data_IF_236690292552
#
_entry.id   IF_236690292552
#
_cell.length_a   1.000
_cell.length_b   1.000
_cell.length_c   1.000
_cell.angle_alpha   90.00
_cell.angle_beta   90.00
_cell.angle_gamma   90.00
#
_symmetry.space_group_name_H-M   'P 1'
#
loop_
_entity.id
_entity.type
_entity.pdbx_description
1 polymer ?
#
# COMPACT_ATOMS: atom_id res chain seq x y z
N UNK A 1 13.91 -3.71 -32.68
CA UNK A 1 14.30 -3.06 -31.66
C UNK A 1 12.87 -3.12 -31.27
N UNK A 2 13.12 -3.62 -30.23
CA UNK A 2 11.83 -3.98 -29.05
C UNK A 2 11.96 -2.51 -28.47
N UNK A 3 11.36 -1.81 -28.25
CA UNK A 3 11.14 -0.81 -27.24
C UNK A 3 10.99 -1.64 -26.07
N UNK A 4 12.15 -1.51 -25.15
CA UNK A 4 11.97 -1.49 -23.63
C UNK A 4 10.57 -1.96 -23.23
N UNK A 5 10.02 -2.07 -23.06
CA UNK A 5 8.73 -1.89 -22.19
C UNK A 5 9.15 -1.42 -21.14
N UNK A 6 8.21 -0.11 -20.32
CA UNK A 6 8.53 0.06 -19.22
C UNK A 6 7.67 -0.81 -18.48
N UNK A 7 8.22 -0.97 -16.84
CA UNK A 7 7.57 -2.52 -16.55
C UNK A 7 6.80 -1.33 -15.59
N UNK A 8 5.51 -1.80 -14.95
CA UNK A 8 4.86 -1.29 -13.26
C UNK A 8 3.90 -2.07 -13.18
N UNK A 9 4.45 -1.96 -11.66
CA UNK A 9 4.48 -2.91 -10.94
C UNK A 9 3.73 -1.57 -9.87
N UNK A 10 2.11 -2.35 -10.05
CA UNK A 10 1.17 -1.51 -8.45
C UNK A 10 1.54 -1.71 -7.57
N UNK A 11 2.09 -1.05 -5.98
CA UNK A 11 2.10 -1.47 -5.09
C UNK A 11 0.83 -1.32 -3.84
N UNK A 12 -0.40 -1.02 -4.54
CA UNK A 12 -1.25 -1.49 -3.86
C UNK A 12 -2.59 -1.34 -4.62
N UNK A 13 -3.27 -2.19 -4.68
CA UNK A 13 -4.60 -2.55 -4.79
C UNK A 13 -5.51 -3.07 -4.64
N UNK A 14 -6.51 -3.57 -4.25
CA UNK A 14 -7.71 -4.44 -3.56
C UNK A 14 -8.60 -5.20 -4.51
N UNK A 15 -8.38 -6.35 -3.94
CA UNK A 15 -9.15 -7.48 -4.46
C UNK A 15 -10.40 -7.84 -4.04
N UNK A 16 -11.63 -6.94 -4.55
CA UNK A 16 -13.01 -7.13 -4.37
C UNK A 16 -13.03 -8.94 -4.17
N UNK A 17 -14.00 -9.15 -3.66
CA UNK A 17 -15.06 -10.26 -3.26
C UNK A 17 -15.67 -10.26 -4.70
N UNK A 18 -15.45 -11.64 -4.54
CA UNK A 18 -16.28 -12.43 -5.91
C UNK A 18 -15.54 -12.96 -6.97
N UNK A 19 -16.26 -14.02 -7.78
CA UNK A 19 -15.69 -14.85 -9.18
C UNK A 19 -14.56 -14.31 -9.92
N UNK A 20 -15.13 -13.49 -10.71
CA UNK A 20 -14.67 -12.75 -11.69
C UNK A 20 -13.43 -11.19 -11.23
N UNK A 21 -13.46 -11.23 -9.63
CA UNK A 21 -12.47 -9.90 -9.10
C UNK A 21 -10.84 -10.38 -9.65
N UNK A 22 -10.90 -11.43 -10.17
CA UNK A 22 -9.10 -11.41 -10.13
C UNK A 22 -9.52 -11.88 -11.70
N UNK A 23 -10.24 -11.71 -12.41
CA UNK A 23 -10.31 -12.02 -14.22
C UNK A 23 -10.22 -10.66 -14.51
N UNK A 24 -11.08 -9.39 -13.84
CA UNK A 24 -11.33 -8.28 -14.16
C UNK A 24 -9.62 -7.33 -13.92
N UNK A 25 -9.34 -7.75 -13.02
CA UNK A 25 -7.85 -6.74 -12.26
C UNK A 25 -7.00 -7.26 -13.20
N UNK A 26 -6.91 -8.50 -13.48
CA UNK A 26 -5.90 -8.54 -14.86
C UNK A 26 -6.26 -8.11 -16.03
N UNK A 27 -7.69 -7.95 -16.44
CA UNK A 27 -7.83 -7.19 -17.30
C UNK A 27 -7.35 -6.02 -17.86
N UNK A 28 -8.06 -4.86 -16.62
CA UNK A 28 -7.84 -4.02 -16.30
C UNK A 28 -5.85 -3.78 -16.06
N UNK A 29 -5.57 -4.67 -15.73
CA UNK A 29 -3.51 -4.15 -15.99
C UNK A 29 -3.55 -4.71 -16.92
N UNK A 30 -4.05 -5.49 -17.98
CA UNK A 30 -3.57 -5.45 -18.69
C UNK A 30 -3.89 -3.92 -19.76
N UNK A 31 -4.92 -3.84 -20.04
CA UNK A 31 -5.22 -2.39 -20.63
C UNK A 31 -4.35 -1.50 -20.08
N UNK A 32 -3.84 -1.38 -19.03
CA UNK A 32 -3.25 -0.37 -18.29
C UNK A 32 -1.74 -0.18 -18.67
N UNK A 33 -1.22 -0.89 -19.13
CA UNK A 33 0.40 -1.86 -19.21
C UNK A 33 0.33 -2.26 -17.51
N UNK A 34 0.33 -2.86 -16.61
CA UNK A 34 0.61 -2.92 -15.41
C UNK A 34 0.94 -4.41 -15.69
N UNK A 35 2.38 -4.70 -15.15
CA UNK A 35 3.12 -6.16 -15.11
C UNK A 35 2.24 -7.01 -14.10
N UNK A 36 2.37 -6.47 -13.01
CA UNK A 36 2.11 -7.28 -11.52
C UNK A 36 1.90 -5.74 -10.51
N UNK A 37 0.85 -6.59 -9.28
CA UNK A 37 0.29 -5.30 -8.37
C UNK A 37 0.40 -6.42 -7.29
N UNK A 38 0.65 -5.50 -6.31
CA UNK A 38 -0.13 -6.04 -4.78
C UNK A 38 -1.14 -6.12 -4.46
N UNK A 39 -1.33 -6.48 -3.85
CA UNK A 39 -3.08 -7.28 -3.32
C UNK A 39 -3.39 -7.43 -1.95
N UNK A 40 -4.66 -6.89 -1.52
CA UNK A 40 -5.16 -6.93 -0.26
C UNK A 40 -6.43 -7.70 -0.35
N UNK A 41 -7.06 -8.16 0.29
CA UNK A 41 -9.05 -7.99 0.86
C UNK A 41 -9.28 -6.56 0.61
N UNK A 42 -10.15 -6.75 -0.53
CA UNK A 42 -11.55 -5.55 -0.59
C UNK A 42 -12.84 -5.65 -0.21
N UNK A 43 -13.58 -4.93 0.30
CA UNK A 43 -14.67 -5.37 0.60
C UNK A 43 -15.37 -5.34 2.40
N UNK A 44 -13.58 -4.78 3.02
CA UNK A 44 -13.65 -4.87 4.40
C UNK A 44 -14.99 -3.68 4.73
N UNK A 45 -15.04 -2.54 3.76
CA UNK A 45 -15.66 -1.39 3.55
C UNK A 45 -16.69 -1.16 2.31
N UNK A 46 -17.79 -0.56 2.35
CA UNK A 46 -18.21 0.05 1.15
C UNK A 46 -17.59 1.44 0.88
N UNK A 47 -17.62 2.12 -0.70
CA UNK A 47 -17.36 3.45 -0.63
C UNK A 47 -17.56 4.22 -0.06
N UNK A 48 -19.28 4.12 0.52
CA UNK A 48 -20.05 4.88 0.98
C UNK A 48 -19.77 4.84 2.71
N UNK A 49 -19.16 3.86 3.38
CA UNK A 49 -18.83 3.35 4.78
C UNK A 49 -17.79 3.94 5.15
N UNK A 50 -16.46 4.22 4.22
CA UNK A 50 -15.07 4.98 4.37
C UNK A 50 -15.57 6.24 4.39
N UNK A 51 -16.60 6.90 3.00
CA UNK A 51 -16.92 7.75 3.09
C UNK A 51 -17.07 9.03 4.47
N UNK A 52 -17.50 8.17 5.11
CA UNK A 52 -18.50 8.10 6.34
C UNK A 52 -17.32 8.57 7.29
N UNK A 53 -16.90 7.37 7.41
CA UNK A 53 -15.88 6.96 8.81
C UNK A 53 -14.55 8.48 8.50
N UNK A 54 -14.25 8.31 7.38
CA UNK A 54 -13.32 9.47 6.98
C UNK A 54 -14.24 11.09 7.63
N UNK A 55 -15.63 11.23 7.40
CA UNK A 55 -16.09 12.68 7.96
C UNK A 55 -16.39 12.20 9.29
N UNK A 56 -17.01 11.83 9.47
CA UNK A 56 -17.19 11.21 10.90
C UNK A 56 -16.63 10.02 11.94
N UNK A 57 -16.39 9.37 11.95
CA UNK A 57 -15.21 8.40 12.31
C UNK A 57 -16.35 7.62 12.63
N UNK A 58 -15.64 6.24 13.42
CA UNK A 58 -16.12 5.21 13.49
C UNK A 58 -14.91 4.26 13.41
N UNK A 59 -15.78 2.48 13.45
CA UNK A 59 -14.72 1.47 12.96
C UNK A 59 -15.39 0.26 12.71
N UNK A 60 -15.02 -0.37 12.50
CA UNK A 60 -15.51 -1.49 11.98
C UNK A 60 -15.00 -2.80 12.47
N UNK A 61 -15.57 -3.99 12.67
CA UNK A 61 -15.10 -5.03 13.21
C UNK A 61 -14.63 -6.44 12.46
N UNK A 62 -15.19 -6.01 10.76
CA UNK A 62 -14.57 -6.69 10.11
C UNK A 62 -13.65 -7.37 9.89
N UNK A 63 -13.24 -8.65 9.62
CA UNK A 63 -12.43 -9.15 9.18
C UNK A 63 -11.77 -9.28 7.54
N UNK A 64 -10.73 -9.15 7.04
CA UNK A 64 -10.60 -9.21 5.18
C UNK A 64 -10.16 -10.24 5.16
N UNK A 65 -10.88 -10.77 4.18
CA UNK A 65 -10.71 -12.40 3.69
C UNK A 65 -9.41 -12.37 3.12
N UNK A 66 -8.52 -12.98 3.76
CA UNK A 66 -6.73 -13.00 3.19
C UNK A 66 -6.80 -14.55 2.70
N UNK A 67 -7.75 -15.51 3.17
CA UNK A 67 -7.62 -16.59 2.14
C UNK A 67 -8.13 -16.56 0.56
N UNK A 68 -8.88 -15.63 0.63
CA UNK A 68 -9.64 -15.17 -1.08
C UNK A 68 -8.46 -14.66 -1.85
N UNK A 69 -7.61 -13.64 -1.33
CA UNK A 69 -6.42 -12.94 -1.53
C UNK A 69 -5.44 -13.95 -1.96
N UNK A 70 -5.24 -15.24 -1.37
CA UNK A 70 -4.10 -15.96 -1.84
C UNK A 70 -4.51 -16.94 -2.77
N UNK A 71 -5.93 -17.33 -2.98
CA UNK A 71 -6.00 -18.56 -4.07
C UNK A 71 -6.50 -17.42 -5.34
N UNK A 72 -6.76 -15.91 -5.08
CA UNK A 72 -6.47 -15.32 -6.32
C UNK A 72 -5.18 -14.89 -7.30
N UNK A 73 -4.12 -14.79 -5.45
CA UNK A 73 -2.88 -14.62 -5.97
C UNK A 73 -2.14 -15.87 -7.13
N UNK A 74 -3.09 -17.53 -6.43
CA UNK A 74 -1.96 -18.68 -7.18
C UNK A 74 -2.81 -18.64 -8.46
N UNK A 75 -4.09 -18.26 -8.73
CA UNK A 75 -4.69 -18.36 -10.09
C UNK A 75 -3.92 -17.41 -11.10
N UNK A 76 -3.06 -15.91 -10.63
CA UNK A 76 -2.54 -14.70 -11.55
C UNK A 76 -1.31 -15.05 -11.73
N UNK A 77 -0.80 -16.24 -11.77
CA UNK A 77 0.66 -16.79 -12.72
C UNK A 77 1.59 -15.60 -12.02
N UNK A 78 2.49 -15.24 -10.26
CA UNK A 78 2.73 -14.48 -10.51
C UNK A 78 2.78 -12.98 -10.84
N UNK A 79 1.20 -12.42 -11.27
CA UNK A 79 1.11 -11.44 -11.32
C UNK A 79 0.43 -10.46 -10.26
N UNK A 80 -0.29 -11.09 -9.13
CA UNK A 80 -0.90 -10.93 -7.96
C UNK A 80 0.31 -11.32 -7.06
N UNK A 81 0.51 -10.01 -6.22
CA UNK A 81 1.20 -10.79 -5.09
C UNK A 81 0.51 -10.48 -3.33
N UNK A 82 0.72 -10.93 -2.96
CA UNK A 82 -0.64 -10.99 -1.52
C UNK A 82 -0.05 -10.52 -0.70
N UNK A 83 -0.38 -9.68 0.24
CA UNK A 83 -0.84 -8.74 1.58
C UNK A 83 -1.54 -9.43 2.57
N UNK A 84 -0.94 -9.34 3.74
CA UNK A 84 -2.12 -9.60 4.46
C UNK A 84 -3.04 -8.46 5.36
N UNK A 85 -3.83 -8.55 5.25
CA UNK A 85 -4.90 -7.18 5.85
C UNK A 85 -5.25 -7.84 7.48
N UNK A 86 -4.59 -6.87 7.92
CA UNK A 86 -4.60 -7.52 9.35
C UNK A 86 -5.61 -6.39 10.23
N UNK A 87 -6.77 -7.10 10.75
CA UNK A 87 -7.70 -6.32 11.84
C UNK A 87 -7.15 -6.92 13.24
N UNK A 88 -6.45 -5.49 13.60
CA UNK A 88 -5.31 -5.67 15.56
C UNK A 88 -6.23 -6.26 16.26
N UNK A 89 -7.49 -6.26 16.37
CA UNK A 89 -8.68 -6.77 16.95
C UNK A 89 -8.47 -8.25 17.39
N UNK A 90 -8.35 -9.11 16.11
CA UNK A 90 -8.48 -10.59 16.01
C UNK A 90 -7.21 -11.69 15.17
N UNK A 91 -6.84 -10.47 14.22
CA UNK A 91 -5.66 -11.31 13.34
C UNK A 91 -4.09 -11.57 13.73
N UNK A 92 -4.22 -11.02 14.77
CA UNK A 92 -2.53 -11.82 15.60
C UNK A 92 -1.83 -12.92 15.41
N UNK A 93 -2.86 -13.73 16.03
CA UNK A 93 -2.74 -14.97 15.43
C UNK A 93 -2.42 -15.68 14.68
N UNK A 94 -3.51 -15.13 13.80
CA UNK A 94 -3.66 -15.81 12.27
C UNK A 94 -2.45 -15.48 11.66
N UNK A 95 -2.35 -14.50 11.73
CA UNK A 95 -0.98 -13.34 10.81
C UNK A 95 0.06 -14.30 11.34
N UNK A 96 0.36 -14.67 12.59
CA UNK A 96 1.56 -15.29 13.43
C UNK A 96 1.98 -16.64 12.56
N UNK A 97 0.45 -17.41 12.54
CA UNK A 97 0.54 -19.10 11.74
C UNK A 97 0.50 -18.89 10.40
N UNK A 98 0.28 -18.07 9.72
CA UNK A 98 0.11 -17.73 8.01
C UNK A 98 0.99 -16.90 7.78
N UNK A 99 1.71 -15.72 7.92
CA UNK A 99 2.16 -15.00 7.67
C UNK A 99 2.90 -15.20 6.48
N UNK A 100 3.67 -16.30 6.83
CA UNK A 100 5.03 -16.84 5.79
C UNK A 100 4.23 -17.16 4.27
N UNK A 101 2.84 -16.94 4.13
CA UNK A 101 2.17 -17.53 3.06
C UNK A 101 2.14 -16.06 2.51
N UNK A 102 2.01 -15.04 3.23
CA UNK A 102 2.69 -13.37 2.16
C UNK A 102 3.61 -12.97 2.41
N UNK A 103 3.73 -11.55 1.55
CA UNK A 103 4.46 -10.97 1.19
C UNK A 103 4.85 -9.32 1.67
N UNK A 104 4.23 -9.66 2.65
CA UNK A 104 3.91 -7.78 3.12
C UNK A 104 2.46 -7.88 3.59
N UNK A 105 2.24 -6.59 5.03
CA UNK A 105 1.30 -6.45 6.19
C UNK A 105 0.42 -5.33 5.59
N UNK A 106 -0.64 -5.14 5.36
CA UNK A 106 -1.65 -4.03 5.24
C UNK A 106 -2.40 -3.67 7.03
N UNK A 107 -2.38 -2.23 7.75
CA UNK A 107 -2.93 -2.25 8.13
C UNK A 107 -3.92 -1.21 7.76
N UNK A 108 -4.75 -0.90 8.68
CA UNK A 108 -6.18 0.10 8.60
C UNK A 108 -6.29 1.08 9.90
N UNK A 109 -5.38 1.27 10.86
CA UNK A 109 -5.56 1.76 11.87
C UNK A 109 -6.97 3.01 11.85
N UNK A 110 -7.72 3.57 10.65
CA UNK A 110 -8.56 4.19 11.40
C UNK A 110 -9.75 3.04 11.04
N UNK A 111 -9.88 2.09 10.04
CA UNK A 111 -11.19 1.34 8.99
C UNK A 111 -11.17 0.43 10.58
N UNK A 112 -9.72 -0.26 11.61
CA UNK A 112 -10.48 -1.09 12.94
C UNK A 112 -10.69 -0.15 13.95
N UNK A 113 -9.83 1.03 14.27
CA UNK A 113 -10.35 2.09 15.22
C UNK A 113 -9.12 1.89 16.30
N UNK A 114 -7.67 1.35 16.26
CA UNK A 114 -6.95 0.90 16.68
C UNK A 114 -5.83 2.05 16.18
N UNK A 115 -5.56 2.48 17.04
CA UNK A 115 -3.83 3.83 17.23
C UNK A 115 -2.83 3.13 16.77
N UNK A 116 -2.31 3.66 16.24
CA UNK A 116 -0.94 3.13 15.85
C UNK A 116 0.35 2.90 16.88
N UNK A 117 -0.03 3.86 18.34
CA UNK A 117 0.63 3.90 19.29
C UNK A 117 -0.28 2.66 20.23
N UNK A 118 -1.47 1.62 19.85
CA UNK A 118 -1.52 0.96 20.67
C UNK A 118 -0.54 -0.40 20.53
N UNK A 119 -0.34 -1.38 21.43
CA UNK A 119 0.51 -2.35 21.28
C UNK A 119 -0.10 -3.98 20.05
N UNK A 120 -1.70 -3.77 20.20
CA UNK A 120 -1.77 -4.53 19.13
C UNK A 120 -1.26 -4.12 17.92
N UNK A 121 -0.87 -2.91 17.84
CA UNK A 121 -0.56 -2.61 16.46
C UNK A 121 1.16 -2.72 15.99
N UNK A 122 1.96 -2.78 16.95
CA UNK A 122 3.19 -2.74 17.23
C UNK A 122 3.47 -4.38 17.80
N UNK A 123 2.41 -5.14 18.02
CA UNK A 123 2.60 -6.68 17.65
C UNK A 123 2.48 -7.04 16.41
N UNK A 124 1.74 -6.92 15.78
CA UNK A 124 1.55 -6.97 14.44
C UNK A 124 2.87 -6.72 13.27
N UNK A 125 3.20 -5.42 13.75
CA UNK A 125 4.58 -4.90 13.41
C UNK A 125 5.94 -5.56 13.68
N UNK A 126 6.03 -6.42 14.70
CA UNK A 126 7.07 -7.05 15.24
C UNK A 126 7.07 -8.40 15.00
N UNK A 127 5.80 -8.98 14.43
CA UNK A 127 5.52 -10.21 13.80
C UNK A 127 6.10 -10.42 12.28
N UNK A 128 5.61 -9.01 11.41
CA UNK A 128 5.87 -8.88 10.53
C UNK A 128 7.39 -8.48 9.56
N UNK A 129 8.03 -7.77 10.88
CA UNK A 129 9.67 -8.21 10.90
C UNK A 129 10.55 -9.25 10.82
N UNK A 130 9.74 -10.52 11.87
CA UNK A 130 10.63 -11.78 12.01
C UNK A 130 9.72 -12.09 10.40
N UNK A 131 9.16 -11.91 9.74
CA UNK A 131 9.12 -12.35 8.35
C UNK A 131 9.63 -11.86 7.55
N UNK A 132 10.29 -10.48 7.54
CA UNK A 132 10.58 -9.75 6.89
C UNK A 132 9.86 -8.91 5.79
N UNK A 133 8.63 -9.03 6.52
CA UNK A 133 7.90 -8.01 5.71
C UNK A 133 7.75 -6.33 5.66
N UNK A 134 7.93 -5.69 5.16
CA UNK A 134 6.95 -4.24 4.63
C UNK A 134 5.84 -4.28 5.33
N UNK A 135 5.02 -3.15 5.89
CA UNK A 135 4.24 -2.98 6.04
C UNK A 135 3.87 -1.60 5.63
N UNK A 136 2.06 -1.92 4.67
CA UNK A 136 1.62 -0.51 4.20
C UNK A 136 0.71 -0.43 5.47
N UNK A 137 0.43 1.04 5.12
CA UNK A 137 -1.29 1.64 5.88
C UNK A 137 -1.42 2.92 5.50
N UNK A 138 -2.65 3.45 5.62
CA UNK A 138 -2.40 4.44 5.66
C UNK A 138 -2.85 5.58 6.71
N UNK A 139 -3.05 6.93 6.81
CA UNK A 139 -2.80 7.64 7.87
C UNK A 139 -4.02 8.81 7.83
N UNK A 140 -5.15 9.17 8.73
CA UNK A 140 -5.83 10.09 8.85
C UNK A 140 -5.56 11.10 9.73
N UNK A 141 -6.48 12.91 9.48
CA UNK A 141 -5.94 13.72 10.31
C UNK A 141 -7.43 13.39 11.66
N UNK A 142 -6.61 12.51 12.71
CA UNK A 142 -7.53 12.22 13.76
C UNK A 142 -6.29 11.40 14.97
N UNK A 143 -6.57 11.59 16.31
CA UNK A 143 -5.59 11.89 17.02
C UNK A 143 -5.38 10.07 17.46
N UNK A 144 -3.74 9.51 16.95
CA UNK A 144 -3.90 7.98 16.89
C UNK A 144 -3.65 7.41 15.66
N UNK A 145 -4.00 8.07 14.45
CA UNK A 145 -3.80 7.81 13.19
C UNK A 145 -3.41 8.50 12.33
N UNK A 146 -2.44 10.03 12.93
CA UNK A 146 -1.91 10.66 12.07
C UNK A 146 -0.54 10.41 11.73
N UNK A 147 0.67 10.93 10.46
CA UNK A 147 1.60 10.65 9.96
C UNK A 147 2.92 10.26 10.88
N UNK A 148 2.65 11.60 12.15
CA UNK A 148 3.38 12.04 13.65
C UNK A 148 3.52 10.59 13.97
N UNK A 149 2.33 9.95 14.19
CA UNK A 149 2.47 8.32 14.90
C UNK A 149 3.37 7.13 14.18
N UNK A 150 2.92 7.42 13.16
CA UNK A 150 3.32 6.53 12.36
C UNK A 150 5.03 6.65 11.88
N UNK A 151 5.73 8.15 12.43
CA UNK A 151 6.81 8.31 12.81
C UNK A 151 7.75 7.74 14.04
N UNK A 152 6.33 7.66 14.89
CA UNK A 152 6.86 7.56 15.95
C UNK A 152 7.10 5.55 16.12
N UNK A 153 6.34 5.23 15.29
CA UNK A 153 5.89 3.64 15.11
C UNK A 153 7.31 3.56 14.68
N UNK A 154 7.43 3.45 13.28
CA UNK A 154 8.91 3.47 12.57
C UNK A 154 9.78 3.47 12.98
N UNK A 155 10.34 4.71 13.95
CA UNK A 155 11.70 4.84 14.44
C UNK A 155 11.90 3.73 15.68
N UNK A 156 10.06 3.52 15.91
CA UNK A 156 10.12 2.11 17.37
C UNK A 156 10.89 0.72 16.31
N UNK A 157 10.67 0.51 15.43
CA UNK A 157 11.13 -0.78 14.53
C UNK A 157 11.75 -0.05 13.40
N UNK A 158 13.41 -0.04 13.80
CA UNK A 158 13.97 0.72 12.49
C UNK A 158 14.46 -0.36 11.37
N UNK A 159 14.08 -1.69 11.84
CA UNK A 159 14.43 -3.29 10.75
C UNK A 159 13.07 -3.09 9.98
N UNK A 160 12.24 -2.72 10.14
CA UNK A 160 10.63 -2.84 9.31
C UNK A 160 10.56 -1.42 8.20
N UNK A 161 10.22 -2.15 6.89
CA UNK A 161 10.00 -0.66 6.12
C UNK A 161 8.48 -0.77 6.19
N UNK A 162 8.31 0.83 6.06
CA UNK A 162 6.96 1.30 6.12
C UNK A 162 6.70 1.97 4.61
N UNK A 163 5.19 1.73 4.17
CA UNK A 163 5.04 2.41 3.23
C UNK A 163 3.30 3.21 3.57
N UNK A 164 3.79 4.81 3.95
CA UNK A 164 2.80 6.11 3.92
C UNK A 164 1.66 5.31 2.92
N UNK A 165 0.31 5.43 2.85
CA UNK A 165 -0.42 5.24 1.44
C UNK A 165 -0.82 6.61 1.19
N UNK A 166 -1.31 6.77 -0.15
CA UNK A 166 -2.39 7.72 -0.57
C UNK A 166 -1.32 8.95 -0.66
N UNK A 167 -0.54 9.32 -0.58
CA UNK A 167 0.14 10.29 -0.66
C UNK A 167 0.14 10.92 0.78
N UNK A 168 -0.20 10.41 2.20
CA UNK A 168 -0.16 10.99 2.95
C UNK A 168 -1.64 11.35 3.72
N UNK A 169 -1.91 12.15 4.45
CA UNK A 169 -3.21 12.21 5.09
C UNK A 169 -3.99 13.25 4.14
N UNK A 170 -4.70 12.39 3.25
CA UNK A 170 -5.71 13.06 1.93
C UNK A 170 -4.77 13.33 0.79
N UNK A 171 -5.70 14.19 -0.46
CA UNK A 171 -5.06 14.16 -1.72
C UNK A 171 -3.62 15.69 -1.79
N UNK A 172 -3.38 16.13 -0.78
CA UNK A 172 -2.69 17.07 -0.29
C UNK A 172 -1.78 17.25 0.79
N UNK A 173 -0.88 16.16 1.15
CA UNK A 173 -0.10 15.97 1.69
C UNK A 173 1.13 16.68 2.08
N UNK A 174 1.74 17.79 1.73
CA UNK A 174 3.18 17.82 1.66
C UNK A 174 3.42 18.17 3.21
N UNK A 175 2.88 18.24 3.99
CA UNK A 175 3.83 18.37 5.48
C UNK A 175 4.19 16.90 6.18
N UNK A 176 3.14 15.62 5.76
CA UNK A 176 3.23 14.63 6.20
C UNK A 176 4.67 13.92 5.66
N UNK A 177 4.37 14.45 4.20
CA UNK A 177 5.89 14.38 3.18
C UNK A 177 7.52 14.54 4.48
N UNK A 178 7.65 16.10 4.84
CA UNK A 178 8.40 16.49 5.56
C UNK A 178 8.30 15.64 6.97
N UNK A 179 7.49 15.31 7.45
CA UNK A 179 7.66 14.19 8.78
C UNK A 179 8.15 12.86 8.72
N UNK A 180 8.20 12.47 7.08
CA UNK A 180 8.48 11.16 7.01
C UNK A 180 10.29 11.18 6.52
N UNK A 181 10.37 12.33 5.68
CA UNK A 181 11.88 12.83 5.38
C UNK A 181 12.75 12.34 6.51
N UNK A 182 12.72 12.69 7.89
CA UNK A 182 13.60 12.29 8.12
C UNK A 182 14.21 10.76 8.51
N UNK A 183 13.06 9.91 8.79
CA UNK A 183 12.77 8.46 8.70
C UNK A 183 13.16 7.71 7.82
N UNK A 184 14.29 7.05 7.37
CA UNK A 184 14.45 6.17 6.43
C UNK A 184 14.15 5.18 5.55
N UNK A 185 13.14 4.26 6.84
CA UNK A 185 12.61 3.16 6.66
C UNK A 185 10.83 3.25 6.30
N UNK A 186 10.34 4.83 6.01
CA UNK A 186 9.05 5.27 5.76
C UNK A 186 9.17 5.45 4.12
N UNK A 187 8.77 4.92 3.17
CA UNK A 187 8.37 5.57 2.10
C UNK A 187 7.02 6.02 1.57
N UNK A 188 6.67 6.65 0.57
CA UNK A 188 5.32 6.68 0.04
C UNK A 188 4.55 6.10 -1.38
N UNK A 189 3.31 5.82 -1.03
CA UNK A 189 2.29 5.84 -2.02
C UNK A 189 1.76 6.81 -2.24
N UNK A 190 1.55 6.78 -3.92
CA UNK A 190 1.13 8.01 -3.96
C UNK A 190 0.15 7.80 -4.47
N UNK A 191 -0.99 6.75 -4.76
CA UNK A 191 -2.32 6.54 -4.80
C UNK A 191 -3.36 7.85 -4.54
N UNK A 192 -4.20 8.41 -5.16
CA UNK A 192 -5.16 9.32 -5.03
C UNK A 192 -4.42 10.91 -4.40
N UNK A 193 -3.36 10.84 -4.68
CA UNK A 193 -2.73 12.06 -4.27
C UNK A 193 -2.79 13.20 -5.71
N UNK A 194 -2.51 14.30 -5.62
CA UNK A 194 -2.29 15.33 -6.57
C UNK A 194 -1.18 15.03 -6.80
N UNK A 195 -0.76 15.36 -8.84
CA UNK A 195 1.07 15.80 -8.99
C UNK A 195 1.81 16.24 -8.42
N UNK A 196 1.65 17.65 -7.65
CA UNK A 196 2.14 18.43 -6.63
C UNK A 196 2.83 17.40 -5.85
N UNK A 197 1.83 16.76 -4.90
CA UNK A 197 2.48 15.84 -3.82
C UNK A 197 3.45 14.95 -4.62
N UNK A 198 3.35 14.07 -5.29
CA UNK A 198 4.48 13.32 -6.62
C UNK A 198 5.72 14.23 -6.88
N UNK A 199 5.47 15.07 -7.22
CA UNK A 199 6.56 16.10 -7.23
C UNK A 199 7.24 16.23 -5.46
N UNK A 200 6.94 16.72 -5.43
CA UNK A 200 7.23 17.12 -3.39
C UNK A 200 7.98 15.56 -3.04
N UNK A 201 7.19 14.55 -2.55
CA UNK A 201 7.61 13.23 -2.58
C UNK A 201 9.37 13.10 -3.25
N UNK A 202 9.11 12.82 -4.85
CA UNK A 202 10.51 12.71 -5.76
C UNK A 202 11.28 13.47 -5.00
N UNK A 203 11.08 15.20 -4.66
CA UNK A 203 12.27 16.25 -4.54
C UNK A 203 12.90 16.20 -2.62
N UNK A 204 11.49 15.94 -1.96
CA UNK A 204 12.31 15.48 -0.83
C UNK A 204 12.96 14.22 0.44
N UNK A 205 11.96 13.04 -0.99
CA UNK A 205 12.45 11.81 -0.55
C UNK A 205 13.57 10.99 -1.09
N UNK A 206 13.27 11.34 -2.44
CA UNK A 206 13.76 10.94 -3.84
C UNK A 206 13.39 9.83 -4.23
N UNK A 207 13.88 9.43 -5.10
CA UNK A 207 12.99 8.06 -6.18
C UNK A 207 12.75 7.22 -5.54
N UNK A 208 13.68 6.57 -4.57
CA UNK A 208 13.91 5.58 -4.02
C UNK A 208 12.89 5.16 -3.26
N UNK A 209 12.18 6.29 -2.95
CA UNK A 209 11.51 6.17 -1.69
C UNK A 209 10.00 6.60 -1.65
N UNK A 210 9.84 6.17 -3.24
CA UNK A 210 8.17 7.28 -3.76
C UNK A 210 8.22 5.43 -4.96
N UNK A 211 6.51 5.31 -4.36
CA UNK A 211 5.85 4.01 -4.98
C UNK A 211 5.05 4.60 -5.78
N UNK A 212 4.33 3.86 -6.83
CA UNK A 212 2.95 4.09 -7.55
C UNK A 212 2.06 2.77 -7.33
N UNK A 213 0.91 3.20 -6.50
CA UNK A 213 0.01 2.62 -6.40
C UNK A 213 -1.45 2.79 -7.31
N UNK A 214 -2.48 1.61 -7.09
CA UNK A 214 -3.30 2.79 -8.20
C UNK A 214 -5.09 2.68 -6.88
N UNK A 215 -4.55 2.24 -5.95
CA UNK A 215 -5.90 1.83 -5.18
C UNK A 215 -7.01 1.64 -5.88
N UNK A 216 -6.66 0.39 -6.95
CA UNK A 216 -7.79 0.01 -7.82
C UNK A 216 -8.80 -1.42 -6.11
N UNK A 217 -10.22 -1.01 -7.02
CA UNK A 217 -10.64 -0.30 -7.67
C UNK A 217 -11.20 0.80 -6.90
N UNK A 218 -10.90 1.51 -6.03
CA UNK A 218 -11.27 2.80 -5.77
C UNK A 218 -11.05 3.73 -6.72
N UNK A 219 -10.02 3.73 -7.53
CA UNK A 219 -9.30 4.60 -8.21
C UNK A 219 -8.95 3.38 -9.88
N UNK A 220 -9.44 3.98 -11.07
CA UNK A 220 -8.70 3.75 -12.01
C UNK A 220 -7.14 3.77 -12.74
N UNK A 221 -6.70 2.70 -12.78
CA UNK A 221 -5.23 2.85 -12.95
C UNK A 221 -4.86 3.73 -13.44
N UNK A 222 -5.43 4.10 -14.84
CA UNK A 222 -4.87 4.52 -15.98
C UNK A 222 -4.64 6.39 -15.39
N UNK A 223 -5.27 6.92 -14.51
CA UNK A 223 -5.86 7.97 -13.75
C UNK A 223 -4.28 7.77 -12.40
N UNK A 224 -3.96 7.45 -12.10
CA UNK A 224 -2.89 7.30 -11.38
C UNK A 224 -1.54 7.33 -12.07
N UNK A 225 -1.37 6.26 -13.28
CA UNK A 225 -0.36 6.02 -14.22
C UNK A 225 0.06 7.50 -14.96
N UNK A 226 -1.79 8.47 -14.90
CA UNK A 226 -1.40 9.83 -15.84
C UNK A 226 -0.60 11.13 -15.61
N UNK A 227 -0.48 10.65 -13.79
CA UNK A 227 0.16 11.68 -12.90
C UNK A 227 1.53 11.31 -13.41
N UNK A 228 2.32 9.79 -13.35
CA UNK A 228 3.62 9.76 -13.99
C UNK A 228 4.15 9.99 -14.92
N UNK A 229 3.17 10.16 -16.53
CA UNK A 229 3.26 10.47 -17.39
C UNK A 229 3.90 11.77 -17.69
N UNK A 230 2.52 12.73 -17.08
CA UNK A 230 2.94 14.29 -17.46
C UNK A 230 4.04 15.14 -16.30
N UNK A 231 4.85 14.06 -15.45
CA UNK A 231 5.87 14.53 -14.88
C UNK A 231 7.07 14.27 -15.35
N UNK A 232 7.25 13.80 -16.46
CA UNK A 232 8.24 13.48 -17.68
C UNK A 232 9.73 12.99 -16.56
N UNK A 233 8.89 11.78 -15.93
CA UNK A 233 10.37 11.36 -15.02
C UNK A 233 11.57 10.71 -16.41
N UNK A 234 12.89 11.02 -15.99
CA UNK A 234 13.82 10.17 -16.49
C UNK A 234 13.68 8.93 -16.14
N UNK A 235 14.37 7.70 -17.27
CA UNK A 235 13.63 6.45 -17.34
C UNK A 235 14.48 5.67 -15.89
N UNK A 236 14.96 6.06 -15.08
CA UNK A 236 15.82 5.67 -13.87
C UNK A 236 14.85 6.22 -12.90
N UNK A 237 14.56 7.37 -12.38
CA UNK A 237 13.50 7.46 -12.12
C UNK A 237 12.41 6.73 -11.94
N UNK A 238 11.45 6.71 -13.19
CA UNK A 238 10.49 5.72 -13.62
C UNK A 238 10.24 4.35 -13.29
N UNK A 239 12.03 3.60 -13.49
CA UNK A 239 12.03 2.43 -12.99
C UNK A 239 11.63 2.26 -11.84
N UNK A 240 12.62 3.23 -10.76
CA UNK A 240 12.69 3.04 -9.27
C UNK A 240 11.25 3.32 -8.70
N UNK A 241 10.20 4.02 -9.30
CA UNK A 241 8.90 4.32 -8.57
C UNK A 241 7.97 3.19 -8.95
N UNK A 242 7.89 2.96 -10.65
CA UNK A 242 7.06 2.23 -10.84
C UNK A 242 7.11 0.99 -11.09
N UNK A 243 8.71 0.06 -10.52
CA UNK A 243 9.02 -0.99 -10.25
C UNK A 243 9.77 -1.64 -9.31
N UNK A 244 11.13 -0.85 -8.92
CA UNK A 244 12.17 -1.09 -8.34
C UNK A 244 11.37 -1.20 -6.79
N UNK A 245 11.02 -0.20 -6.27
CA UNK A 245 10.26 -0.27 -4.80
C UNK A 245 9.16 -0.78 -4.59
N UNK A 246 8.50 -1.37 -5.13
CA UNK A 246 7.49 -2.20 -5.04
C UNK A 246 8.28 -3.49 -5.23
N UNK A 247 9.11 -4.09 -6.02
CA UNK A 247 10.09 -4.74 -5.98
C UNK A 247 10.53 -5.21 -4.56
N UNK A 248 11.54 -4.16 -4.08
CA UNK A 248 11.74 -4.26 -2.62
C UNK A 248 11.01 -4.26 -1.45
N UNK A 249 10.14 -3.46 -2.10
CA UNK A 249 8.85 -3.49 -0.30
C UNK A 249 8.53 -4.80 -0.43
N UNK A 250 7.60 -5.67 -1.57
CA UNK A 250 6.95 -7.08 -1.27
C UNK A 250 8.47 -7.69 -1.10
N UNK A 251 9.92 -7.55 -1.06
CA UNK A 251 10.46 -8.55 -0.72
C UNK A 251 10.73 -9.86 -2.25
N UNK A 252 10.22 -9.03 -3.44
CA UNK A 252 10.39 -9.94 -4.97
C UNK A 252 11.69 -9.54 -5.69
N UNK A 253 11.64 -10.30 -6.25
CA UNK A 253 13.10 -10.38 -7.35
C UNK A 253 13.24 -8.99 -8.46
N UNK A 254 13.97 -8.37 -8.50
CA UNK A 254 13.34 -7.31 -9.86
C UNK A 254 13.37 -8.06 -11.37
N UNK A 255 14.28 -9.20 -11.67
CA UNK A 255 13.99 -9.94 -12.98
C UNK A 255 12.51 -10.30 -13.50
#
# INVERSE_FOLDING_TARGET
>A
MARDRRRVFDAHAHLPPGAEAVNRLLEVMDDCGIDRAVVVAGGVLSPDQLSRQIIEGGQVENDADNEMVLAGCERAQRRLVPFFFANPHRNGEDYRAHGARFRGLKLAPSVHGVSLADERTAGLVEEAGGFGHGVYLHCIQRPGFQVAELVRLAKRFPRVGFVLGHGGVGDLDLYGIDLIAPVGNVALETSGSYTSVVRAALDRLGPDRVLLGTEYPLQHPSVELAKYRVLELSEDHWRRVTWLNACRFAGETES
#
